data_IF_031958020366
#
_entry.id   IF_031958020366
#
_cell.length_a   1.000
_cell.length_b   1.000
_cell.length_c   1.000
_cell.angle_alpha   90.00
_cell.angle_beta   90.00
_cell.angle_gamma   90.00
#
_symmetry.space_group_name_H-M   'P 1'
#
loop_
_entity.id
_entity.type
_entity.pdbx_description
1 polymer ?
#
# COMPACT_ATOMS: atom_id res chain seq x y z
N UNK A 1 17.22 -25.06 47.67
CA UNK A 1 17.50 -23.59 46.17
C UNK A 1 16.85 -24.00 45.61
N UNK A 2 15.50 -23.52 45.74
CA UNK A 2 14.36 -23.91 44.77
C UNK A 2 12.74 -23.35 44.72
N UNK A 3 12.31 -22.28 45.73
CA UNK A 3 10.80 -21.42 45.69
C UNK A 3 11.59 -20.55 44.95
N UNK A 4 13.15 -19.64 45.23
CA UNK A 4 13.10 -18.27 44.66
C UNK A 4 13.40 -18.37 42.78
N UNK A 5 13.56 -19.71 42.39
CA UNK A 5 13.85 -19.54 41.30
C UNK A 5 11.94 -19.73 40.78
N UNK A 6 11.37 -20.41 40.81
CA UNK A 6 10.08 -20.37 40.40
C UNK A 6 9.12 -18.95 40.81
N UNK A 7 9.57 -18.21 41.93
CA UNK A 7 9.05 -16.81 41.94
C UNK A 7 9.21 -16.04 41.24
N UNK A 8 10.55 -15.77 40.31
CA UNK A 8 11.52 -15.39 39.75
C UNK A 8 11.00 -15.60 38.28
N UNK A 9 10.70 -16.83 38.27
CA UNK A 9 9.99 -17.26 36.58
C UNK A 9 8.73 -16.20 36.28
N UNK A 10 7.83 -16.65 37.68
CA UNK A 10 6.86 -16.25 37.49
C UNK A 10 6.86 -14.48 37.58
N UNK A 11 7.94 -13.98 37.92
CA UNK A 11 8.02 -12.57 37.47
C UNK A 11 8.34 -12.01 36.11
N UNK A 12 8.98 -12.83 35.60
CA UNK A 12 9.60 -12.75 34.56
C UNK A 12 8.38 -13.13 33.42
N UNK A 13 7.92 -13.96 33.57
CA UNK A 13 6.37 -13.97 32.91
C UNK A 13 5.46 -13.31 32.55
N UNK A 14 5.09 -12.56 33.94
CA UNK A 14 4.49 -11.33 34.34
C UNK A 14 4.73 -10.11 33.51
N UNK A 15 5.85 -9.69 33.64
CA UNK A 15 7.05 -8.61 32.58
C UNK A 15 6.75 -8.70 31.47
N UNK A 16 7.23 -10.28 30.88
CA UNK A 16 6.74 -10.55 29.62
C UNK A 16 5.51 -10.27 28.87
N UNK A 17 4.38 -10.96 29.60
CA UNK A 17 3.36 -10.68 29.54
C UNK A 17 2.49 -9.23 29.56
N UNK A 18 3.26 -8.50 30.26
CA UNK A 18 2.83 -6.67 30.24
C UNK A 18 3.30 -6.15 29.15
N UNK A 19 4.61 -6.69 28.63
CA UNK A 19 5.30 -6.08 27.59
C UNK A 19 4.57 -6.47 26.13
N UNK A 20 3.88 -7.64 26.28
CA UNK A 20 3.37 -8.14 24.77
C UNK A 20 1.98 -7.37 25.28
N UNK A 21 1.05 -7.48 26.27
CA UNK A 21 -0.07 -6.40 26.09
C UNK A 21 0.29 -5.13 25.40
N UNK A 22 1.15 -4.47 25.85
CA UNK A 22 2.11 -2.68 25.91
C UNK A 22 1.46 -3.26 23.98
N UNK A 23 2.52 -3.96 23.45
CA UNK A 23 2.84 -4.09 22.09
C UNK A 23 0.82 -4.55 21.50
N UNK A 24 0.59 -5.23 21.61
CA UNK A 24 -0.87 -4.98 21.56
C UNK A 24 -1.73 -4.19 21.59
N UNK A 25 -1.70 -3.47 22.48
CA UNK A 25 -2.32 -2.08 22.61
C UNK A 25 -1.88 -0.86 21.57
N UNK A 26 -0.76 -1.22 21.53
CA UNK A 26 0.00 -0.30 20.18
C UNK A 26 -0.48 -0.61 18.92
N UNK A 27 -0.37 -2.30 18.35
CA UNK A 27 -1.01 -2.41 16.97
C UNK A 27 -2.39 -2.03 17.64
N UNK A 28 -3.50 -2.43 18.21
CA UNK A 28 -4.37 -2.06 18.17
C UNK A 28 -4.42 -0.65 17.43
N UNK A 29 -3.81 0.58 18.33
CA UNK A 29 -3.78 1.85 18.12
C UNK A 29 -3.53 1.63 16.57
N UNK A 30 -2.93 1.32 16.01
CA UNK A 30 -2.02 1.87 14.40
C UNK A 30 -2.78 1.00 13.56
N UNK A 31 -3.81 0.22 13.96
CA UNK A 31 -4.90 -0.73 13.17
C UNK A 31 -6.21 0.59 12.93
N UNK A 32 -6.66 1.24 13.90
CA UNK A 32 -7.56 1.78 14.38
C UNK A 32 -7.02 3.59 13.18
N UNK A 33 -6.36 3.75 13.53
CA UNK A 33 -5.53 4.81 12.90
C UNK A 33 -5.77 4.60 11.18
N UNK A 34 -5.13 3.57 10.66
CA UNK A 34 -4.86 2.95 9.38
C UNK A 34 -6.76 2.86 8.85
N UNK A 35 -7.07 2.53 9.87
CA UNK A 35 -8.50 2.46 9.11
C UNK A 35 -9.75 4.01 9.19
N UNK A 36 -8.99 4.84 10.34
CA UNK A 36 -9.68 5.65 9.94
C UNK A 36 -8.84 6.39 8.64
N UNK A 37 -7.22 6.78 8.58
CA UNK A 37 -7.07 7.20 7.58
C UNK A 37 -7.73 6.55 6.06
N UNK A 38 -7.85 5.11 6.05
CA UNK A 38 -8.55 4.35 4.71
C UNK A 38 -10.14 5.06 4.67
N UNK A 39 -11.02 5.29 5.05
CA UNK A 39 -12.13 5.83 5.30
C UNK A 39 -12.05 6.94 4.66
N UNK A 40 -11.09 8.07 5.50
CA UNK A 40 -10.85 9.28 4.64
C UNK A 40 -10.45 9.51 3.58
N UNK A 41 -9.54 8.58 3.07
CA UNK A 41 -8.94 8.23 1.50
C UNK A 41 -10.03 7.68 0.67
N UNK A 42 -10.50 6.83 1.34
CA UNK A 42 -12.03 6.20 0.17
C UNK A 42 -12.98 7.54 -0.38
N UNK A 43 -13.24 8.10 1.00
CA UNK A 43 -13.70 9.77 1.18
C UNK A 43 -13.84 10.46 -0.11
N UNK A 44 -12.23 10.64 0.39
CA UNK A 44 -11.89 11.72 -0.93
C UNK A 44 -11.90 11.02 -2.60
N UNK A 45 -11.34 9.98 -2.70
CA UNK A 45 -11.23 9.34 -4.04
C UNK A 45 -12.56 9.57 -4.94
N UNK A 46 -13.53 9.37 -3.70
CA UNK A 46 -15.28 9.21 -4.35
C UNK A 46 -15.54 10.45 -4.77
N UNK A 47 -14.90 12.03 -4.01
CA UNK A 47 -15.66 12.98 -4.17
C UNK A 47 -14.23 13.29 -5.51
N UNK A 48 -13.23 12.77 -5.51
CA UNK A 48 -12.52 13.33 -7.05
C UNK A 48 -13.14 12.16 -8.36
N UNK A 49 -13.60 11.19 -8.09
CA UNK A 49 -14.10 10.47 -9.26
C UNK A 49 -15.42 11.25 -9.52
N UNK A 50 -16.50 11.95 -8.71
CA UNK A 50 -17.47 12.33 -9.10
C UNK A 50 -17.34 14.12 -9.53
N UNK A 51 -16.14 14.80 -8.96
CA UNK A 51 -15.48 16.21 -9.43
C UNK A 51 -14.63 15.61 -11.01
N UNK A 52 -14.48 14.69 -11.69
CA UNK A 52 -14.00 14.43 -12.47
C UNK A 52 -14.34 13.70 -13.69
N UNK A 53 -15.59 13.49 -13.37
CA UNK A 53 -16.94 12.70 -14.24
C UNK A 53 -17.69 14.20 -14.21
N UNK A 54 -17.88 15.09 -13.64
CA UNK A 54 -18.29 16.27 -14.01
C UNK A 54 -17.21 17.22 -14.69
N UNK A 55 -15.90 16.98 -14.33
CA UNK A 55 -15.48 18.06 -15.62
C UNK A 55 -15.22 17.50 -16.60
N UNK A 56 -15.05 16.12 -17.42
CA UNK A 56 -15.15 15.49 -18.19
C UNK A 56 -16.27 15.95 -19.19
N UNK A 57 -17.61 15.89 -18.17
CA UNK A 57 -18.73 16.21 -19.07
C UNK A 57 -18.55 17.60 -19.57
N UNK A 58 -18.20 18.51 -18.85
CA UNK A 58 -18.03 19.79 -18.98
C UNK A 58 -17.10 20.06 -20.38
N UNK A 59 -15.84 18.99 -20.58
CA UNK A 59 -14.90 19.36 -21.41
C UNK A 59 -15.56 18.97 -22.85
N UNK A 60 -16.52 17.97 -22.73
CA UNK A 60 -16.56 17.40 -24.12
C UNK A 60 -18.02 17.98 -24.75
N UNK A 61 -18.52 18.55 -23.66
CA UNK A 61 -19.70 20.10 -24.27
C UNK A 61 -18.90 20.94 -25.03
N UNK A 62 -17.44 21.39 -23.97
CA UNK A 62 -16.68 22.45 -24.78
C UNK A 62 -16.30 21.83 -26.45
N UNK A 63 -15.95 20.94 -26.25
CA UNK A 63 -15.66 20.19 -27.46
C UNK A 63 -16.43 20.42 -28.37
N UNK A 64 -17.93 19.97 -28.51
CA UNK A 64 -19.33 19.91 -28.81
C UNK A 64 -19.22 21.19 -29.36
N UNK A 65 -18.73 22.33 -28.84
CA UNK A 65 -19.32 23.39 -29.25
C UNK A 65 -18.57 23.97 -29.72
N UNK A 66 -17.47 23.68 -30.15
CA UNK A 66 -15.65 23.97 -30.97
C UNK A 66 -16.07 23.13 -32.43
N UNK A 67 -16.44 22.28 -32.47
CA UNK A 67 -16.53 21.09 -33.35
C UNK A 67 -15.74 20.20 -33.65
N UNK A 68 -15.27 19.62 -32.31
CA UNK A 68 -14.07 18.46 -32.08
C UNK A 68 -14.91 17.08 -31.63
N UNK A 69 -14.68 16.53 -32.35
CA UNK A 69 -15.11 15.11 -31.55
C UNK A 69 -14.11 14.26 -30.16
N UNK A 70 -14.84 15.15 -29.17
CA UNK A 70 -14.46 14.88 -27.93
C UNK A 70 -14.55 13.31 -27.42
N UNK A 71 -14.87 12.40 -27.61
CA UNK A 71 -15.28 10.91 -27.57
C UNK A 71 -14.25 10.62 -28.31
N UNK A 72 -13.70 10.96 -29.62
CA UNK A 72 -12.89 10.21 -30.37
C UNK A 72 -11.17 10.42 -29.62
N UNK A 73 -11.08 11.96 -29.09
CA UNK A 73 -10.28 12.10 -28.88
C UNK A 73 -9.52 11.63 -27.28
N UNK A 74 -11.11 11.26 -26.68
CA UNK A 74 -10.68 10.25 -25.37
C UNK A 74 -10.63 8.70 -25.67
N UNK A 75 -10.78 8.42 -26.86
CA UNK A 75 -10.60 6.89 -27.27
C UNK A 75 -9.20 7.12 -27.50
N UNK A 76 -8.76 7.58 -28.53
CA UNK A 76 -7.03 8.27 -28.48
C UNK A 76 -6.38 7.74 -27.44
N UNK A 77 -6.55 8.60 -26.70
CA UNK A 77 -5.82 9.04 -25.69
C UNK A 77 -5.75 7.45 -24.36
N UNK A 78 -6.89 6.81 -24.50
CA UNK A 78 -7.00 5.74 -23.87
C UNK A 78 -5.88 4.45 -24.53
N UNK A 79 -5.62 4.55 -25.42
CA UNK A 79 -5.25 3.52 -26.33
C UNK A 79 -3.58 4.00 -26.02
N UNK A 80 -3.57 5.12 -26.09
CA UNK A 80 -1.66 5.79 -26.06
C UNK A 80 -1.15 5.44 -24.74
N UNK A 81 -2.38 6.19 -23.59
CA UNK A 81 -1.91 5.59 -21.93
C UNK A 81 -1.77 3.71 -21.90
N UNK A 82 -2.59 3.06 -22.90
CA UNK A 82 -2.46 1.58 -22.77
C UNK A 82 -1.19 0.73 -22.99
N UNK A 83 -1.24 1.80 -24.40
CA UNK A 83 0.48 1.08 -25.43
C UNK A 83 1.58 1.62 -24.42
N UNK A 84 1.63 2.83 -23.74
CA UNK A 84 2.74 2.93 -22.52
C UNK A 84 2.76 2.00 -21.63
N UNK A 85 1.87 1.85 -21.26
CA UNK A 85 1.68 0.58 -20.11
C UNK A 85 2.20 -0.59 -20.38
N UNK A 86 1.95 -0.82 -22.07
CA UNK A 86 2.39 -2.53 -22.54
C UNK A 86 3.98 -2.60 -23.04
N UNK A 87 4.35 -1.35 -23.33
CA UNK A 87 6.16 -1.17 -23.33
C UNK A 87 6.48 -1.41 -22.43
N UNK A 88 6.25 -1.34 -20.90
CA UNK A 88 7.32 -1.87 -19.67
C UNK A 88 6.98 -3.10 -18.94
N UNK A 89 7.33 -4.14 -20.44
CA UNK A 89 7.64 -5.85 -20.15
C UNK A 89 8.92 -5.98 -19.22
N UNK A 90 9.03 -6.34 -18.51
CA UNK A 90 10.72 -6.64 -17.58
C UNK A 90 11.19 -7.63 -18.83
N UNK A 91 12.44 -7.22 -19.68
CA UNK A 91 13.63 -7.73 -20.14
C UNK A 91 13.47 -8.49 -18.63
N UNK A 92 13.48 -9.77 -18.97
CA UNK A 92 14.04 -11.43 -18.28
C UNK A 92 14.86 -11.44 -18.64
N UNK A 93 16.10 -10.17 -18.04
CA UNK A 93 17.76 -10.47 -17.42
C UNK A 93 17.63 -11.52 -15.99
N UNK A 94 17.49 -12.62 -16.65
CA UNK A 94 18.17 -13.61 -16.01
C UNK A 94 19.78 -13.30 -15.45
N UNK A 95 19.83 -12.77 -14.52
CA UNK A 95 21.20 -12.83 -13.85
C UNK A 95 21.42 -13.33 -12.46
N UNK A 96 21.60 -14.18 -12.16
CA UNK A 96 22.18 -14.75 -10.82
C UNK A 96 21.70 -14.20 -9.93
N UNK A 97 20.74 -14.86 -8.90
CA UNK A 97 21.19 -15.24 -7.56
C UNK A 97 22.19 -15.48 -7.03
N UNK A 98 23.51 -14.77 -6.44
CA UNK A 98 24.68 -14.84 -5.57
C UNK A 98 23.52 -15.12 -3.89
N UNK A 99 22.95 -16.40 -3.82
CA UNK A 99 22.82 -16.63 -2.74
C UNK A 99 24.08 -17.03 -1.73
N UNK A 100 24.15 -16.63 -0.55
CA UNK A 100 25.09 -17.33 0.23
C UNK A 100 25.95 -18.37 0.74
N UNK A 101 27.29 -18.23 1.05
CA UNK A 101 27.19 -18.85 2.38
C UNK A 101 29.12 -18.36 2.31
N UNK A 102 28.94 -16.84 3.36
CA UNK A 102 30.26 -17.07 4.24
C UNK A 102 30.30 -17.69 5.76
N UNK A 103 30.09 -18.95 5.45
CA UNK A 103 29.99 -19.85 6.97
C UNK A 103 31.40 -19.52 7.70
N UNK A 104 30.95 -18.88 8.81
CA UNK A 104 31.91 -18.71 10.04
C UNK A 104 32.32 -20.34 10.56
N UNK A 105 33.66 -20.42 10.61
CA UNK A 105 34.23 -21.53 10.83
C UNK A 105 35.55 -21.38 11.02
N UNK A 106 36.38 -21.79 12.45
CA UNK A 106 37.10 -22.02 12.95
C UNK A 106 38.63 -22.17 12.41
N UNK A 107 39.39 -20.97 13.44
CA UNK A 107 40.41 -21.13 14.01
C UNK A 107 40.75 -20.34 15.11
#
# INVERSE_FOLDING_TARGET
>A
MGLGSTAKKIQTLSDRAEAMYKQVKKLQQRITGLEEEMDETHTTVTRMDHQLTEQRALLLAIADEQGLDGEQILADAAIEDAERDGETEPDDGSAAAEDGATDATAE
#
